data_IF_020164353373
#
_entry.id   IF_020164353373
#
_cell.length_a   1.000
_cell.length_b   1.000
_cell.length_c   1.000
_cell.angle_alpha   90.00
_cell.angle_beta   90.00
_cell.angle_gamma   90.00
#
_symmetry.space_group_name_H-M   'P 1'
#
loop_
_entity.id
_entity.type
_entity.pdbx_description
1 polymer ?
#
# COMPACT_ATOMS: atom_id res chain seq x y z
N UNK A 1 5.57 8.12 37.33
CA UNK A 1 6.74 9.08 37.13
C UNK A 1 8.08 9.22 38.30
N UNK A 2 7.00 9.61 39.40
CA UNK A 2 7.99 9.47 40.80
C UNK A 2 8.44 8.01 41.18
N UNK A 3 7.54 7.16 40.54
CA UNK A 3 7.33 5.66 41.13
C UNK A 3 8.74 5.02 40.03
N UNK A 4 8.77 5.41 39.19
CA UNK A 4 9.51 4.77 37.97
C UNK A 4 11.28 5.30 38.26
N UNK A 5 11.19 6.52 38.67
CA UNK A 5 12.87 6.95 38.94
C UNK A 5 13.15 6.49 40.38
N UNK A 6 12.16 6.15 41.14
CA UNK A 6 12.66 5.40 42.63
C UNK A 6 13.12 3.98 42.42
N UNK A 7 12.31 3.42 41.55
CA UNK A 7 12.68 2.03 41.30
C UNK A 7 13.80 1.88 40.48
N UNK A 8 14.35 2.70 39.49
CA UNK A 8 16.05 3.11 38.74
C UNK A 8 16.83 3.40 39.91
N UNK A 9 16.41 4.13 40.52
CA UNK A 9 17.62 4.45 41.80
C UNK A 9 18.01 3.42 42.82
N UNK A 10 17.19 2.11 42.98
CA UNK A 10 17.48 1.36 44.06
C UNK A 10 17.98 0.16 43.27
N UNK A 11 17.60 -0.24 42.41
CA UNK A 11 17.48 -1.58 41.78
C UNK A 11 18.92 -1.91 41.96
N UNK A 12 19.11 -2.96 42.64
CA UNK A 12 20.49 -3.39 42.92
C UNK A 12 20.60 -4.92 41.62
N UNK A 13 21.71 -5.11 41.20
CA UNK A 13 21.32 -5.57 39.51
C UNK A 13 21.67 -7.24 39.56
N UNK A 14 22.16 -7.30 40.71
CA UNK A 14 22.83 -9.32 41.16
C UNK A 14 21.18 -9.57 41.81
N UNK A 15 19.96 -9.14 42.08
CA UNK A 15 18.68 -9.86 42.47
C UNK A 15 17.87 -9.73 41.48
N UNK A 16 17.23 -10.66 41.07
CA UNK A 16 15.98 -10.77 40.47
C UNK A 16 14.72 -10.12 40.97
N UNK A 17 14.97 -9.07 41.73
CA UNK A 17 14.18 -7.77 42.32
C UNK A 17 14.59 -6.93 42.79
N UNK A 18 13.88 -5.76 42.55
CA UNK A 18 14.35 -4.45 42.52
C UNK A 18 13.59 -4.03 44.22
N UNK A 19 14.27 -3.36 45.39
CA UNK A 19 13.70 -2.97 46.19
C UNK A 19 13.18 -1.42 46.17
N UNK A 20 12.00 -1.23 46.08
CA UNK A 20 11.50 0.35 45.71
C UNK A 20 11.73 1.19 47.01
N UNK A 21 11.91 0.42 48.55
CA UNK A 21 11.52 0.79 49.63
C UNK A 21 10.98 -0.14 50.64
N UNK A 22 11.85 -0.25 51.88
CA UNK A 22 12.11 -1.17 53.02
C UNK A 22 11.18 -2.57 53.04
N UNK A 23 9.56 -2.42 52.37
CA UNK A 23 8.74 -3.09 52.07
C UNK A 23 8.24 -3.87 50.88
N UNK A 24 8.67 -3.14 49.51
CA UNK A 24 8.03 -3.40 48.23
C UNK A 24 9.34 -3.93 47.38
N UNK A 25 9.48 -5.19 47.20
CA UNK A 25 9.95 -6.05 46.23
C UNK A 25 9.47 -6.17 44.82
N UNK A 26 9.92 -5.56 43.61
CA UNK A 26 9.12 -5.93 42.97
C UNK A 26 9.81 -6.82 42.05
N UNK A 27 9.33 -7.34 41.31
CA UNK A 27 10.16 -8.36 40.37
C UNK A 27 9.78 -8.13 39.15
N UNK A 28 10.91 -8.85 38.69
CA UNK A 28 11.49 -8.24 37.23
C UNK A 28 10.43 -8.27 35.90
N UNK A 29 9.25 -8.47 36.21
CA UNK A 29 7.84 -9.05 35.50
C UNK A 29 6.68 -7.51 35.78
N UNK A 30 7.42 -7.33 36.67
CA UNK A 30 6.78 -5.87 37.77
C UNK A 30 6.94 -4.94 37.02
N UNK A 31 8.44 -4.68 36.79
CA UNK A 31 9.08 -3.82 36.38
C UNK A 31 9.01 -3.56 34.63
N UNK A 32 9.05 -4.98 33.87
CA UNK A 32 8.40 -4.63 32.78
C UNK A 32 6.94 -3.71 32.61
N UNK A 33 6.02 -4.60 33.39
CA UNK A 33 4.78 -4.14 33.60
C UNK A 33 4.80 -2.33 33.90
N UNK A 34 5.09 -2.04 34.80
CA UNK A 34 5.42 -0.31 34.82
C UNK A 34 6.09 0.16 33.87
N UNK A 35 6.85 -0.43 32.58
CA UNK A 35 7.53 0.41 31.95
C UNK A 35 6.99 0.57 30.86
N UNK A 36 6.05 -1.16 30.67
CA UNK A 36 4.45 -1.22 29.48
C UNK A 36 3.28 -0.15 30.03
N UNK A 37 3.48 0.39 31.07
CA UNK A 37 2.29 1.24 32.00
C UNK A 37 3.04 2.64 31.26
N UNK A 38 3.96 3.18 31.39
CA UNK A 38 4.67 4.44 31.13
C UNK A 38 4.60 4.42 29.93
N UNK A 39 3.59 5.15 28.98
CA UNK A 39 4.00 5.94 27.37
C UNK A 39 5.30 6.01 27.15
N UNK A 40 6.43 7.10 28.00
CA UNK A 40 7.24 7.84 27.82
C UNK A 40 8.32 6.70 27.31
N UNK A 41 9.00 6.36 26.55
CA UNK A 41 10.53 6.04 26.27
C UNK A 41 11.46 7.23 26.79
N UNK A 42 11.68 7.35 28.15
CA UNK A 42 12.41 8.68 28.47
C UNK A 42 14.06 7.87 28.57
N UNK A 43 15.52 8.64 28.70
CA UNK A 43 16.70 8.06 28.33
C UNK A 43 17.07 6.88 29.84
N UNK A 44 15.76 7.30 31.12
CA UNK A 44 16.44 6.77 32.41
C UNK A 44 15.89 5.07 31.65
N UNK A 45 14.56 4.88 30.90
CA UNK A 45 14.21 3.74 30.22
C UNK A 45 15.17 2.96 29.54
N UNK A 46 15.65 3.71 28.57
CA UNK A 46 16.51 3.24 27.52
C UNK A 46 17.76 2.86 28.27
N UNK A 47 18.72 3.60 29.00
CA UNK A 47 19.74 3.39 29.81
C UNK A 47 19.28 1.92 30.67
N UNK A 48 18.30 1.84 31.70
CA UNK A 48 18.11 0.23 32.12
C UNK A 48 18.19 -0.68 31.21
N UNK A 49 17.32 -0.56 29.76
CA UNK A 49 17.43 -1.79 28.92
C UNK A 49 19.03 -1.54 28.49
N UNK A 50 19.26 -0.75 28.57
CA UNK A 50 20.88 -1.16 28.09
C UNK A 50 21.41 -1.74 29.39
N UNK A 51 22.14 -1.04 30.28
CA UNK A 51 21.96 -2.09 31.44
C UNK A 51 21.97 -4.34 31.55
N UNK A 52 20.35 -4.04 31.26
CA UNK A 52 19.81 -5.76 31.42
C UNK A 52 20.25 -5.89 30.33
N UNK A 53 20.10 -5.77 29.21
CA UNK A 53 21.31 -6.58 27.81
C UNK A 53 21.80 -7.60 28.44
N UNK A 54 22.92 -7.45 29.18
CA UNK A 54 23.70 -8.81 29.49
C UNK A 54 23.32 -10.09 30.19
N UNK A 55 22.36 -9.78 30.51
CA UNK A 55 21.64 -10.58 31.74
C UNK A 55 20.74 -10.89 31.21
N UNK A 56 19.43 -10.78 30.18
CA UNK A 56 17.98 -10.74 29.78
C UNK A 56 17.87 -11.31 28.07
N UNK A 57 17.08 -12.24 27.62
CA UNK A 57 16.92 -13.30 26.59
C UNK A 57 16.20 -11.45 25.81
N UNK A 58 16.61 -10.36 25.75
CA UNK A 58 15.85 -9.36 24.58
C UNK A 58 15.15 -9.13 23.92
N UNK A 59 15.06 -10.71 23.18
CA UNK A 59 13.77 -11.22 22.31
C UNK A 59 12.99 -11.45 23.08
N UNK A 60 12.87 -11.93 24.37
CA UNK A 60 11.25 -11.93 24.95
C UNK A 60 11.02 -10.60 25.48
N UNK A 61 11.83 -9.49 25.59
CA UNK A 61 11.49 -8.05 25.57
C UNK A 61 10.51 -7.83 24.84
N UNK A 62 11.19 -7.62 23.69
CA UNK A 62 10.34 -7.32 22.22
C UNK A 62 9.04 -7.89 21.96
N UNK A 63 9.18 -9.72 22.00
CA UNK A 63 7.73 -10.33 22.31
C UNK A 63 6.73 -9.67 22.81
N UNK A 64 7.10 -9.69 24.57
CA UNK A 64 6.05 -8.75 25.32
C UNK A 64 5.74 -7.04 24.65
N UNK A 65 6.39 -6.65 24.26
CA UNK A 65 6.06 -5.12 23.97
C UNK A 65 5.18 -5.35 22.91
N UNK A 66 5.59 -6.45 21.54
CA UNK A 66 4.39 -6.00 20.73
C UNK A 66 3.00 -6.94 20.91
N UNK A 67 3.21 -7.92 22.32
CA UNK A 67 2.46 -8.48 22.34
C UNK A 67 1.09 -7.71 23.70
N UNK A 68 1.74 -6.59 24.41
CA UNK A 68 1.05 -5.44 24.43
C UNK A 68 1.12 -4.17 23.70
N UNK A 69 1.01 -4.53 22.76
CA UNK A 69 1.02 -3.26 21.49
C UNK A 69 1.10 -1.49 21.57
N UNK A 70 2.91 -2.18 22.07
CA UNK A 70 4.03 -0.60 22.46
C UNK A 70 5.06 -0.78 21.54
N UNK A 71 4.28 -0.22 20.11
CA UNK A 71 5.45 0.05 19.57
C UNK A 71 6.79 1.05 19.85
N UNK A 72 6.06 2.00 20.33
CA UNK A 72 7.41 3.16 20.60
C UNK A 72 8.58 2.44 21.40
N UNK A 73 7.88 1.69 22.53
CA UNK A 73 9.06 0.84 22.99
C UNK A 73 10.08 0.34 22.68
N UNK A 74 9.12 -1.00 21.85
CA UNK A 74 9.50 -2.07 20.47
C UNK A 74 10.57 -1.52 19.45
N UNK A 75 10.42 -0.07 19.12
CA UNK A 75 11.29 0.22 18.17
C UNK A 75 12.74 0.68 18.91
N UNK A 76 12.32 1.37 20.24
CA UNK A 76 13.70 1.45 21.10
C UNK A 76 14.37 0.55 21.14
N UNK A 77 13.73 -0.57 21.83
CA UNK A 77 14.00 -1.64 22.41
C UNK A 77 15.22 -2.38 21.09
N UNK A 78 14.67 -2.67 19.52
CA UNK A 78 15.39 -2.85 18.52
C UNK A 78 16.29 -1.91 18.26
N UNK A 79 15.82 -0.61 18.03
CA UNK A 79 16.95 0.30 17.20
C UNK A 79 17.92 0.55 18.16
N UNK A 80 18.20 0.97 19.76
CA UNK A 80 18.97 0.74 21.11
C UNK A 80 20.22 -0.28 21.27
N UNK A 81 19.39 -1.64 21.09
CA UNK A 81 19.92 -2.38 21.04
C UNK A 81 20.63 -2.75 19.97
N UNK A 82 20.82 -2.43 18.45
CA UNK A 82 21.06 -3.07 17.06
C UNK A 82 20.32 -4.55 16.84
N UNK A 83 19.38 -4.72 17.51
CA UNK A 83 18.43 -6.57 17.16
C UNK A 83 17.81 -6.32 15.95
N UNK A 84 18.29 -7.09 15.01
CA UNK A 84 17.22 -7.46 13.43
C UNK A 84 15.86 -7.43 14.34
N UNK A 85 14.97 -6.83 13.42
CA UNK A 85 13.07 -7.76 13.49
C UNK A 85 13.80 -8.65 13.17
N UNK A 86 13.14 -9.66 13.59
CA UNK A 86 12.81 -11.38 13.25
C UNK A 86 11.19 -11.51 13.25
N UNK A 87 11.28 -13.19 12.42
CA UNK A 87 9.85 -13.67 11.47
C UNK A 87 8.91 -13.51 12.86
N UNK A 88 9.53 -14.11 14.06
CA UNK A 88 9.43 -14.77 15.00
C UNK A 88 8.46 -13.66 15.87
N UNK A 89 8.93 -11.74 15.87
CA UNK A 89 8.78 -11.02 16.54
C UNK A 89 7.03 -10.45 15.14
N UNK A 90 7.04 -10.50 13.63
CA UNK A 90 6.06 -10.60 13.05
C UNK A 90 5.16 -11.76 13.56
N UNK A 91 5.42 -12.55 13.66
CA UNK A 91 4.59 -13.98 14.19
C UNK A 91 3.58 -13.09 15.32
N UNK A 92 4.25 -13.17 16.25
CA UNK A 92 3.64 -12.56 17.49
C UNK A 92 3.02 -11.90 17.53
N UNK A 93 3.11 -10.49 16.79
CA UNK A 93 2.24 -9.27 16.35
C UNK A 93 1.26 -9.47 15.99
N UNK A 94 1.17 -10.82 14.52
CA UNK A 94 -0.31 -11.17 14.15
C UNK A 94 -0.97 -11.84 14.63
N UNK A 95 -0.73 -13.09 15.93
CA UNK A 95 -1.14 -13.96 16.62
C UNK A 95 -1.79 -12.86 17.76
N UNK A 96 -1.82 -11.72 18.14
CA UNK A 96 -1.59 -10.91 19.27
C UNK A 96 -2.56 -9.58 18.61
N UNK A 97 -3.24 -9.88 17.36
CA UNK A 97 -3.67 -8.73 16.47
C UNK A 97 -3.12 -7.02 16.96
N UNK A 98 -1.59 -7.23 16.86
CA UNK A 98 -0.33 -6.30 16.94
C UNK A 98 -0.39 -5.87 15.70
N UNK A 99 -0.77 -5.90 14.63
CA UNK A 99 -0.72 -5.94 12.41
C UNK A 99 -0.30 -4.54 12.63
N UNK A 100 -0.79 -3.59 12.67
CA UNK A 100 -0.19 -2.01 12.70
C UNK A 100 1.23 -1.76 13.57
N UNK A 101 1.48 -2.87 14.43
CA UNK A 101 2.97 -2.64 14.99
C UNK A 101 3.90 -3.60 13.96
N UNK A 102 3.73 -4.78 13.54
CA UNK A 102 4.12 -5.54 12.71
C UNK A 102 4.54 -5.03 11.35
N UNK A 103 3.55 -4.44 10.97
CA UNK A 103 3.69 -3.65 9.68
C UNK A 103 4.57 -2.37 9.47
N UNK A 104 4.23 -1.48 10.76
CA UNK A 104 5.55 -0.29 10.84
C UNK A 104 6.95 -0.78 11.24
N UNK A 105 7.13 -2.09 12.05
CA UNK A 105 8.41 -2.28 12.05
C UNK A 105 8.83 -3.33 10.71
N UNK A 106 8.06 -3.68 10.06
CA UNK A 106 8.84 -4.62 8.49
C UNK A 106 8.72 -3.53 8.05
N UNK A 107 8.62 -1.84 7.81
CA UNK A 107 8.64 -0.89 6.74
C UNK A 107 10.14 0.18 7.15
N UNK A 108 10.11 -0.37 8.51
CA UNK A 108 11.20 0.42 9.11
C UNK A 108 12.40 -0.25 9.05
N UNK A 109 12.45 -1.60 8.94
CA UNK A 109 13.55 -2.75 9.05
C UNK A 109 13.22 -3.49 7.73
N UNK A 110 14.20 -3.03 6.66
CA UNK A 110 13.35 -3.92 5.36
C UNK A 110 14.36 -5.01 5.23
N UNK A 111 15.20 -4.73 5.21
CA UNK A 111 17.10 -5.81 5.01
C UNK A 111 16.56 -7.16 5.50
N UNK A 112 15.87 -6.87 7.19
CA UNK A 112 14.80 -8.19 7.71
C UNK A 112 14.04 -8.81 6.85
N UNK A 113 13.21 -8.08 6.40
CA UNK A 113 11.85 -8.52 6.51
C UNK A 113 11.61 -9.54 5.08
N UNK A 114 12.60 -9.19 4.07
CA UNK A 114 12.72 -10.09 2.82
C UNK A 114 13.56 -11.69 3.18
N UNK A 115 13.67 -11.83 4.31
CA UNK A 115 14.18 -13.37 5.01
C UNK A 115 12.78 -14.04 5.29
N UNK A 116 12.45 -13.15 6.12
CA UNK A 116 11.23 -13.66 6.67
C UNK A 116 10.16 -13.75 6.53
N UNK A 117 9.20 -14.02 5.19
CA UNK A 117 8.14 -13.39 4.73
C UNK A 117 7.06 -14.95 4.79
N UNK A 118 8.38 -16.15 4.98
CA UNK A 118 7.65 -17.18 4.33
C UNK A 118 6.80 -17.94 5.99
N UNK A 119 7.31 -17.89 7.21
CA UNK A 119 7.45 -18.34 8.50
C UNK A 119 5.95 -17.77 9.21
N UNK A 120 5.51 -16.61 8.93
CA UNK A 120 4.21 -15.80 9.41
C UNK A 120 3.31 -15.95 8.35
N UNK A 121 2.94 -16.52 7.26
CA UNK A 121 1.80 -16.53 6.55
C UNK A 121 1.06 -17.23 7.19
N UNK A 122 1.05 -18.39 7.57
CA UNK A 122 -0.12 -18.96 8.29
C UNK A 122 -0.78 -17.96 8.82
N UNK A 123 -0.29 -17.56 9.96
CA UNK A 123 -0.66 -16.50 11.02
C UNK A 123 -1.74 -15.26 10.66
N UNK A 124 -1.12 -15.02 9.57
CA UNK A 124 -1.45 -13.65 8.55
C UNK A 124 -2.77 -14.33 7.84
N UNK A 125 -2.60 -15.07 7.46
CA UNK A 125 -4.06 -15.98 7.01
C UNK A 125 -4.86 -16.06 7.65
N UNK A 126 -4.63 -16.60 9.17
CA UNK A 126 -5.65 -16.67 10.59
C UNK A 126 -6.23 -15.43 11.11
N UNK A 127 -4.98 -14.96 10.81
CA UNK A 127 -5.55 -12.79 10.90
C UNK A 127 -7.09 -12.51 10.44
N UNK A 128 -7.11 -12.53 8.73
CA UNK A 128 -7.79 -12.30 8.53
C UNK A 128 -9.41 -13.02 8.94
N UNK A 129 -9.42 -14.22 9.75
CA UNK A 129 -10.12 -15.28 9.78
C UNK A 129 -10.58 -14.31 11.48
N UNK A 130 -9.54 -14.15 11.63
CA UNK A 130 -9.67 -13.97 13.69
C UNK A 130 -10.52 -12.68 14.49
N UNK A 131 -9.95 -11.68 13.49
CA UNK A 131 -10.17 -10.12 13.45
C UNK A 131 -10.82 -9.17 12.03
N UNK A 132 -11.40 -8.32 11.87
CA UNK A 132 -12.02 -7.65 10.80
C UNK A 132 -11.06 -6.23 10.66
N UNK A 133 -10.30 -6.41 12.03
CA UNK A 133 -9.37 -4.52 11.98
C UNK A 133 -8.15 -4.94 11.03
N UNK A 134 -7.63 -3.99 10.17
CA UNK A 134 -5.99 -3.19 9.95
C UNK A 134 -6.28 -4.06 8.36
N UNK A 135 -7.31 -4.58 8.00
CA UNK A 135 -7.39 -5.33 6.72
C UNK A 135 -6.50 -4.69 5.25
N UNK A 136 -6.24 -3.34 5.20
CA UNK A 136 -5.41 -2.44 4.58
C UNK A 136 -3.69 -3.01 4.42
N UNK A 137 -3.56 -3.49 5.90
CA UNK A 137 -1.95 -3.54 6.46
C UNK A 137 -2.08 -5.24 6.09
N UNK A 138 -3.17 -6.27 6.53
CA UNK A 138 -3.49 -7.25 5.85
C UNK A 138 -2.89 -7.62 4.49
N UNK A 139 -3.43 -6.87 3.61
CA UNK A 139 -3.29 -7.16 2.54
C UNK A 139 -2.85 -6.77 1.92
N UNK A 140 -1.50 -5.71 2.36
CA UNK A 140 -0.25 -5.10 1.87
C UNK A 140 0.96 -6.01 2.20
N UNK A 141 1.06 -6.48 3.43
CA UNK A 141 1.36 -7.76 3.87
C UNK A 141 1.57 -9.00 3.10
N UNK A 142 0.35 -9.42 2.73
CA UNK A 142 -0.45 -10.55 2.06
C UNK A 142 -0.06 -10.33 0.42
N UNK A 143 0.25 -9.25 -0.34
CA UNK A 143 0.76 -9.18 -1.56
C UNK A 143 2.28 -9.26 -1.57
N UNK A 144 2.71 -9.11 -0.75
CA UNK A 144 4.24 -9.15 -0.93
C UNK A 144 4.42 -10.96 -0.33
N UNK A 145 3.63 -11.44 0.14
CA UNK A 145 3.51 -13.09 0.52
C UNK A 145 2.64 -13.98 -0.72
N UNK A 146 2.43 -13.66 -1.89
CA UNK A 146 1.40 -14.32 -2.93
C UNK A 146 2.65 -15.67 -3.31
N UNK A 147 3.40 -15.45 -3.83
CA UNK A 147 4.47 -16.01 -4.48
C UNK A 147 4.78 -17.38 -2.73
N UNK A 148 4.97 -17.10 -2.04
CA UNK A 148 4.80 -18.11 -1.22
C UNK A 148 3.71 -18.56 -0.47
N UNK A 149 2.27 -18.47 -1.28
CA UNK A 149 1.01 -19.08 -0.80
C UNK A 149 1.06 -20.13 -1.80
N UNK A 150 0.18 -21.29 -1.28
CA UNK A 150 -0.46 -22.70 -1.96
C UNK A 150 -2.13 -22.41 -2.26
N UNK A 151 -1.84 -23.31 -2.97
CA UNK A 151 -3.73 -22.97 -3.29
C UNK A 151 -4.74 -23.37 -2.47
N UNK A 152 -4.52 -24.29 -1.85
CA UNK A 152 -5.41 -24.87 -0.50
C UNK A 152 -5.34 -23.20 -0.13
N UNK A 153 -4.30 -22.43 0.77
CA UNK A 153 -4.23 -21.31 1.23
C UNK A 153 -4.78 -20.05 0.50
N UNK A 154 -4.69 -20.22 -0.67
CA UNK A 154 -5.13 -18.87 -1.27
C UNK A 154 -6.87 -19.10 -1.46
N UNK A 155 -7.22 -20.63 -1.88
CA UNK A 155 -8.45 -20.81 -1.34
C UNK A 155 -9.31 -20.60 -0.57
N UNK A 156 -8.79 -21.11 0.93
CA UNK A 156 -8.98 -20.92 1.98
C UNK A 156 -9.11 -19.15 2.05
N UNK A 157 -8.30 -18.64 1.95
CA UNK A 157 -8.73 -17.19 1.86
C UNK A 157 -9.71 -16.32 1.39
N UNK A 158 -10.18 -16.91 -0.11
CA UNK A 158 -11.01 -16.02 -0.97
C UNK A 158 -12.34 -16.83 -0.39
N UNK A 159 -12.04 -18.08 0.27
CA UNK A 159 -13.65 -18.68 0.80
C UNK A 159 -13.76 -17.79 1.45
N UNK A 160 -12.73 -17.33 3.10
CA UNK A 160 -13.47 -16.63 4.03
C UNK A 160 -14.04 -15.35 3.64
N UNK A 161 -13.06 -14.64 2.57
CA UNK A 161 -13.54 -13.58 2.34
C UNK A 161 -14.61 -13.28 1.76
N UNK A 162 -15.22 -13.59 0.66
CA UNK A 162 -16.29 -14.15 0.13
C UNK A 162 -17.52 -14.36 1.23
N UNK A 163 -17.12 -15.26 2.34
CA UNK A 163 -18.08 -15.64 3.25
C UNK A 163 -18.78 -14.63 4.06
N UNK A 164 -16.90 -13.40 4.14
CA UNK A 164 -17.45 -12.21 5.25
C UNK A 164 -18.08 -11.40 4.68
N UNK A 165 -18.20 -11.17 3.28
CA UNK A 165 -18.54 -10.02 2.28
C UNK A 165 -20.04 -10.70 2.19
N UNK A 166 -20.24 -11.64 1.80
CA UNK A 166 -22.00 -12.18 2.06
C UNK A 166 -23.02 -12.23 3.37
N UNK A 167 -22.21 -12.21 4.32
CA UNK A 167 -22.59 -12.11 5.68
C UNK A 167 -23.76 -10.38 6.01
N UNK A 168 -24.84 -10.83 5.94
CA UNK A 168 -25.80 -9.40 6.39
C UNK A 168 -25.38 -8.97 7.69
N UNK A 169 -24.50 -9.60 8.73
CA UNK A 169 -24.02 -9.36 10.03
C UNK A 169 -22.54 -8.25 9.12
N UNK A 170 -22.94 -6.69 9.75
CA UNK A 170 -22.26 -5.77 10.00
C UNK A 170 -21.00 -5.79 10.57
N UNK A 171 -21.14 -6.38 11.36
CA UNK A 171 -19.95 -6.48 12.37
C UNK A 171 -18.61 -7.85 11.65
N UNK A 172 -19.53 -8.28 10.86
CA UNK A 172 -18.95 -9.82 10.30
C UNK A 172 -17.90 -9.11 9.04
N UNK A 173 -18.57 -7.82 8.49
CA UNK A 173 -18.26 -6.95 6.89
C UNK A 173 -16.88 -6.55 7.15
N UNK A 174 -15.68 -6.61 6.90
CA UNK A 174 -14.62 -6.04 6.56
C UNK A 174 -14.82 -4.74 5.72
N UNK A 175 -15.71 -4.64 5.13
CA UNK A 175 -15.79 -3.48 4.49
C UNK A 175 -16.70 -1.93 5.64
N UNK A 176 -16.60 -2.20 6.82
CA UNK A 176 -17.07 -1.52 8.04
C UNK A 176 -16.20 -0.98 8.91
N UNK A 177 -15.05 -1.71 8.84
CA UNK A 177 -13.92 -1.51 9.67
C UNK A 177 -12.90 -1.02 9.02
N UNK A 178 -12.89 -0.72 7.08
CA UNK A 178 -12.11 0.12 6.44
C UNK A 178 -12.34 1.37 6.57
N UNK A 179 -10.93 2.11 6.76
CA UNK A 179 -11.17 3.70 7.14
C UNK A 179 -11.70 3.91 5.46
N UNK A 180 -11.16 3.59 4.69
CA UNK A 180 -11.30 4.01 3.39
C UNK A 180 -12.13 2.97 2.70
N UNK A 181 -13.69 2.63 2.29
CA UNK A 181 -14.01 1.25 1.36
C UNK A 181 -13.21 1.33 0.18
N UNK A 182 -13.10 2.49 -0.27
CA UNK A 182 -13.02 2.55 -1.99
C UNK A 182 -11.53 2.31 -1.79
N UNK A 183 -10.54 2.69 -1.10
CA UNK A 183 -8.73 1.78 -1.27
C UNK A 183 -8.88 0.99 -0.39
N UNK A 184 -10.11 -0.20 0.06
CA UNK A 184 -10.10 -1.32 0.67
C UNK A 184 -10.43 -2.13 -0.51
N UNK A 185 -11.33 -1.67 -1.37
CA UNK A 185 -11.96 -2.91 -2.52
C UNK A 185 -11.23 -2.86 -3.37
N UNK A 186 -10.41 -1.51 -3.63
CA UNK A 186 -9.30 -1.50 -4.97
C UNK A 186 -7.48 -2.47 -4.35
N UNK A 187 -7.74 -2.38 -3.34
CA UNK A 187 -6.46 -3.32 -2.61
C UNK A 187 -6.79 -5.06 -2.80
N UNK A 188 -7.91 -4.99 -2.14
CA UNK A 188 -8.66 -6.58 -2.21
C UNK A 188 -8.56 -7.16 -3.71
N UNK A 189 -9.01 -6.37 -4.58
CA UNK A 189 -9.01 -6.44 -5.77
C UNK A 189 -7.78 -7.23 -6.61
N UNK A 190 -6.60 -6.20 -6.46
CA UNK A 190 -5.26 -6.31 -6.85
C UNK A 190 -4.76 -7.86 -5.87
N UNK A 191 -5.17 -8.19 -4.99
CA UNK A 191 -4.79 -8.96 -4.26
C UNK A 191 -5.51 -10.20 -4.78
N UNK A 192 -6.86 -10.33 -4.97
CA UNK A 192 -7.60 -11.59 -6.15
C UNK A 192 -7.17 -11.26 -7.36
N UNK A 193 -6.57 -10.41 -8.15
CA UNK A 193 -5.96 -10.80 -8.98
C UNK A 193 -4.66 -11.04 -9.50
N UNK A 194 -3.84 -11.05 -8.28
CA UNK A 194 -2.66 -11.36 -8.16
C UNK A 194 -2.77 -13.28 -7.86
N UNK A 195 -3.50 -13.42 -7.02
CA UNK A 195 -3.82 -15.14 -6.95
C UNK A 195 -4.25 -15.50 -8.32
N UNK A 196 -5.60 -15.14 -8.96
CA UNK A 196 -6.02 -15.49 -10.31
C UNK A 196 -4.88 -16.01 -11.28
N UNK A 197 -3.58 -14.86 -11.21
CA UNK A 197 -2.85 -14.54 -12.35
C UNK A 197 -1.60 -15.88 -11.99
N UNK A 198 -1.60 -16.37 -10.51
CA UNK A 198 -0.76 -17.62 -10.00
C UNK A 198 -1.73 -18.81 -10.30
N UNK A 199 -2.85 -18.84 -9.59
CA UNK A 199 -4.05 -19.93 -9.54
C UNK A 199 -5.25 -19.58 -10.57
N UNK A 200 -4.86 -20.01 -11.67
CA UNK A 200 -6.13 -19.30 -13.02
C UNK A 200 -7.91 -20.31 -12.07
N UNK A 201 -7.34 -21.40 -11.63
CA UNK A 201 -8.96 -22.28 -11.12
C UNK A 201 -9.32 -21.18 -9.85
N UNK A 202 -8.77 -20.11 -9.07
CA UNK A 202 -9.76 -19.39 -8.18
C UNK A 202 -10.46 -17.77 -9.14
N UNK A 203 -10.29 -17.96 -9.88
CA UNK A 203 -11.05 -16.99 -10.49
C UNK A 203 -12.45 -16.87 -10.65
N UNK A 204 -13.29 -17.69 -10.81
CA UNK A 204 -14.91 -18.07 -10.46
C UNK A 204 -14.85 -17.31 -9.03
N UNK A 205 -14.27 -17.71 -7.84
CA UNK A 205 -14.57 -16.80 -6.60
C UNK A 205 -14.13 -15.50 -6.35
N UNK A 206 -12.82 -15.23 -7.32
CA UNK A 206 -12.44 -13.60 -7.43
C UNK A 206 -13.51 -12.75 -8.46
N UNK A 207 -14.25 -13.53 -9.31
CA UNK A 207 -15.00 -12.54 -10.35
C UNK A 207 -16.24 -12.42 -9.09
N UNK A 208 -16.91 -13.07 -8.26
CA UNK A 208 -17.69 -13.31 -7.03
C UNK A 208 -18.00 -12.61 -6.46
N UNK A 209 -16.22 -12.29 -5.66
CA UNK A 209 -15.77 -10.82 -4.66
C UNK A 209 -15.68 -10.04 -5.60
N UNK A 210 -15.31 -9.87 -6.84
CA UNK A 210 -14.94 -8.66 -7.27
C UNK A 210 -16.43 -8.18 -7.68
N UNK A 211 -17.55 -8.13 -8.34
CA UNK A 211 -18.81 -7.94 -7.96
C UNK A 211 -19.29 -7.67 -7.00
N UNK A 212 -19.21 -8.06 -5.87
CA UNK A 212 -19.55 -7.56 -4.42
C UNK A 212 -19.21 -6.39 -3.90
N UNK A 213 -18.02 -6.38 -4.22
CA UNK A 213 -16.97 -5.21 -3.54
C UNK A 213 -17.53 -4.21 -4.56
N UNK A 214 -17.51 -4.12 -5.78
CA UNK A 214 -17.95 -3.63 -6.47
C UNK A 214 -19.49 -2.43 -6.56
N UNK A 215 -20.19 -3.68 -6.86
CA UNK A 215 -21.24 -3.31 -6.09
C UNK A 215 -21.72 -2.17 -4.91
N UNK A 216 -21.07 -2.84 -3.56
CA UNK A 216 -20.81 -2.25 -2.25
C UNK A 216 -20.67 -1.06 -2.30
N UNK A 217 -19.06 -0.66 -2.97
CA UNK A 217 -18.79 0.22 -3.24
C UNK A 217 -18.94 1.33 -4.08
N UNK A 218 -20.05 1.05 -4.76
CA UNK A 218 -20.76 2.09 -5.78
C UNK A 218 -21.63 2.57 -5.12
N UNK A 219 -22.73 1.65 -4.50
CA UNK A 219 -23.32 2.31 -3.36
C UNK A 219 -23.09 3.37 -2.35
N UNK A 220 -21.78 2.38 -1.69
CA UNK A 220 -21.76 3.46 -0.58
C UNK A 220 -20.89 5.12 -1.39
N UNK A 221 -20.59 4.91 -2.21
CA UNK A 221 -20.26 6.65 -2.91
C UNK A 221 -21.15 7.66 -3.80
N UNK A 222 -22.07 6.28 -4.13
CA UNK A 222 -23.91 7.16 -4.51
C UNK A 222 -24.22 8.24 -3.06
N UNK A 223 -24.04 7.52 -2.00
CA UNK A 223 -24.44 7.76 -0.52
C UNK A 223 -23.84 8.50 0.12
N UNK A 224 -22.56 9.36 -0.47
CA UNK A 224 -21.62 10.74 -0.24
C UNK A 224 -22.26 11.46 -0.79
N UNK A 225 -23.04 12.16 0.01
CA UNK A 225 -23.69 13.94 -0.65
C UNK A 225 -22.55 14.81 -1.07
N UNK A 226 -21.41 15.00 0.13
CA UNK A 226 -20.47 15.90 0.55
C UNK A 226 -19.21 15.63 -0.89
N UNK A 227 -19.04 16.39 -1.75
CA UNK A 227 -17.59 15.76 -2.53
C UNK A 227 -16.41 16.06 -1.85
N UNK A 228 -16.02 16.86 -1.06
CA UNK A 228 -15.09 17.23 -0.06
C UNK A 228 -14.67 15.72 0.76
N UNK A 229 -15.79 15.29 0.99
CA UNK A 229 -15.37 14.14 1.46
C UNK A 229 -14.92 12.75 0.59
N UNK A 230 -15.94 12.88 -0.36
CA UNK A 230 -15.52 11.49 -1.67
C UNK A 230 -14.03 12.12 -2.03
N UNK A 231 -13.73 13.41 -1.87
CA UNK A 231 -12.78 13.90 -2.85
C UNK A 231 -11.30 13.27 -1.73
N UNK A 232 -11.35 13.80 -0.26
CA UNK A 232 -10.39 12.99 0.76
C UNK A 232 -10.27 11.32 0.20
N UNK A 233 -11.25 10.68 0.18
CA UNK A 233 -11.38 9.58 0.25
C UNK A 233 -10.87 8.46 -1.35
N UNK A 234 -10.96 9.24 -2.25
CA UNK A 234 -10.36 9.47 -3.49
C UNK A 234 -8.88 9.30 -3.62
N UNK A 235 -8.05 10.49 -2.68
CA UNK A 235 -7.00 10.73 -2.49
C UNK A 235 -5.89 10.54 -1.97
N UNK A 236 -6.77 9.63 -0.93
CA UNK A 236 -5.84 9.07 -0.03
C UNK A 236 -4.82 7.78 -0.46
N UNK A 237 -3.51 7.97 -0.11
CA UNK A 237 -2.88 7.12 -0.56
C UNK A 237 -2.89 5.50 0.32
N UNK A 238 -2.34 4.61 -0.13
CA UNK A 238 -2.18 3.28 0.63
C UNK A 238 -0.64 3.42 1.17
N UNK A 239 -0.19 2.20 1.40
CA UNK A 239 0.80 1.61 2.21
C UNK A 239 2.21 1.84 1.25
N UNK A 240 1.62 1.70 -0.42
CA UNK A 240 2.69 1.65 -1.53
C UNK A 240 3.20 3.28 -1.95
N UNK A 241 2.18 3.78 -1.47
CA UNK A 241 1.64 5.32 -1.71
C UNK A 241 1.22 5.85 -3.49
N UNK A 242 0.23 5.04 -3.38
CA UNK A 242 -0.84 5.21 -4.70
C UNK A 242 -1.86 5.32 -4.09
N UNK A 243 -2.90 6.37 -4.71
CA UNK A 243 -4.33 6.80 -4.63
C UNK A 243 -5.24 5.72 -5.18
N UNK A 244 -6.78 5.81 -4.64
CA UNK A 244 -7.48 5.00 -5.12
C UNK A 244 -7.93 4.97 -7.04
N UNK A 245 -7.22 6.25 -7.31
CA UNK A 245 -7.51 6.55 -8.80
C UNK A 245 -6.47 5.75 -9.55
N UNK A 246 -5.58 5.36 -9.06
CA UNK A 246 -4.46 5.10 -9.56
C UNK A 246 -4.91 3.36 -9.53
N UNK A 247 -5.19 2.60 -8.41
CA UNK A 247 -5.63 1.39 -8.61
C UNK A 247 -6.75 1.41 -9.28
N UNK A 248 -7.75 2.59 -9.04
CA UNK A 248 -8.86 1.73 -10.11
C UNK A 248 -8.82 1.89 -11.64
N UNK A 249 -7.60 2.93 -11.79
CA UNK A 249 -7.05 2.44 -13.43
C UNK A 249 -6.37 1.67 -13.69
N UNK A 250 -5.35 1.36 -12.74
CA UNK A 250 -4.76 -0.35 -13.07
C UNK A 250 -4.89 -1.22 -13.25
N UNK A 251 -6.50 -1.46 -12.40
CA UNK A 251 -7.70 -2.06 -12.66
C UNK A 251 -9.03 -1.99 -12.95
N UNK A 252 -9.02 -1.18 -13.91
CA UNK A 252 -9.64 -0.75 -14.72
C UNK A 252 -11.53 -1.20 -14.37
N UNK A 253 -10.99 -0.55 -13.03
CA UNK A 253 -12.90 -0.67 -12.39
C UNK A 253 -13.53 0.57 -12.93
N UNK A 254 -14.29 0.37 -14.19
CA UNK A 254 -14.93 1.49 -14.35
C UNK A 254 -16.53 1.68 -13.92
N UNK A 255 -16.99 0.59 -13.31
CA UNK A 255 -18.06 0.98 -12.32
C UNK A 255 -18.43 1.83 -11.43
N UNK A 256 -17.12 1.77 -10.94
CA UNK A 256 -16.98 3.05 -9.40
C UNK A 256 -17.00 4.25 -10.14
N UNK A 257 -15.95 4.51 -11.15
CA UNK A 257 -15.82 5.63 -11.66
C UNK A 257 -16.80 6.14 -12.40
N UNK A 258 -17.99 5.60 -12.95
CA UNK A 258 -19.54 5.95 -13.66
C UNK A 258 -20.48 6.46 -12.65
N UNK A 259 -19.83 7.51 -11.54
CA UNK A 259 -20.34 8.46 -10.67
C UNK A 259 -20.44 9.60 -10.67
N UNK A 260 -21.16 11.16 -11.29
CA UNK A 260 -20.94 12.03 -11.64
C UNK A 260 -20.35 12.95 -10.86
N UNK A 261 -20.04 13.02 -9.05
CA UNK A 261 -18.80 13.21 -8.04
C UNK A 261 -17.88 12.60 -8.84
N UNK A 262 -17.52 11.20 -8.90
CA UNK A 262 -16.23 10.97 -9.52
C UNK A 262 -15.72 11.64 -10.99
N UNK A 263 -16.73 11.74 -11.86
CA UNK A 263 -16.39 12.45 -13.27
C UNK A 263 -16.05 13.73 -12.52
N UNK A 264 -16.74 14.46 -11.67
CA UNK A 264 -15.96 16.10 -11.89
C UNK A 264 -15.00 15.72 -10.88
N UNK A 265 -14.35 15.03 -9.95
CA UNK A 265 -13.37 14.88 -9.58
C UNK A 265 -12.33 14.76 -10.78
N UNK A 266 -12.54 13.56 -11.59
CA UNK A 266 -11.53 13.34 -12.59
C UNK A 266 -11.10 14.44 -13.72
N UNK A 267 -12.21 15.06 -13.67
CA UNK A 267 -12.29 16.39 -14.38
C UNK A 267 -11.48 17.82 -14.09
N UNK A 268 -11.55 18.13 -12.60
CA UNK A 268 -11.00 19.50 -11.97
C UNK A 268 -9.30 18.53 -11.89
N UNK A 269 -9.19 17.40 -11.92
CA UNK A 269 -8.07 16.71 -11.67
C UNK A 269 -7.10 16.86 -12.87
N UNK A 270 -8.23 16.72 -14.22
CA UNK A 270 -7.51 16.86 -15.38
C UNK A 270 -7.16 18.43 -16.03
N UNK A 271 -7.98 19.60 -15.22
CA UNK A 271 -7.89 20.61 -15.51
C UNK A 271 -6.82 21.75 -14.75
N UNK A 272 -6.14 20.65 -13.98
CA UNK A 272 -5.02 21.35 -12.79
C UNK A 272 -5.65 22.13 -12.00
N UNK A 273 -6.88 22.55 -11.82
CA UNK A 273 -7.74 23.30 -10.95
C UNK A 273 -7.37 23.07 -9.64
N UNK A 274 -6.77 22.06 -8.89
CA UNK A 274 -6.66 21.24 -7.88
C UNK A 274 -6.11 21.66 -7.19
N UNK A 275 -5.69 21.12 -5.45
CA UNK A 275 -4.75 21.24 -3.94
C UNK A 275 -4.61 19.82 -3.94
N UNK A 276 -3.95 18.68 -4.33
CA UNK A 276 -3.71 17.19 -4.17
C UNK A 276 -3.46 16.99 -2.21
N UNK A 277 -3.89 17.85 -1.71
CA UNK A 277 -3.33 18.12 -0.37
C UNK A 277 -4.59 17.89 1.01
N UNK A 278 -5.93 17.05 0.66
CA UNK A 278 -6.78 16.61 1.42
C UNK A 278 -5.89 15.74 2.88
N UNK A 279 -6.91 15.97 3.86
CA UNK A 279 -6.26 15.11 5.28
C UNK A 279 -7.17 14.65 6.03
N UNK A 280 -7.02 13.25 5.82
CA UNK A 280 -7.83 12.32 6.50
C UNK A 280 -8.79 12.53 7.81
N UNK A 281 -8.12 13.16 8.53
CA UNK A 281 -9.03 13.64 9.68
C UNK A 281 -9.96 14.72 9.75
N UNK A 282 -10.41 15.16 8.85
CA UNK A 282 -12.00 16.34 8.89
C UNK A 282 -12.92 15.46 8.37
N UNK A 283 -13.06 14.23 8.02
CA UNK A 283 -14.15 13.86 7.22
C UNK A 283 -14.23 12.03 7.61
N UNK A 284 -13.11 11.45 8.15
CA UNK A 284 -13.76 9.86 8.48
C UNK A 284 -14.62 9.51 9.86
N UNK A 285 -15.67 9.35 9.84
CA UNK A 285 -16.19 8.54 10.61
C UNK A 285 -16.02 7.40 11.39
N UNK A 286 -15.09 6.62 10.77
CA UNK A 286 -15.05 5.41 11.40
C UNK A 286 -13.40 5.95 11.79
N UNK A 287 -12.94 6.91 11.39
CA UNK A 287 -11.69 7.40 12.43
C UNK A 287 -12.41 8.11 13.33
N UNK A 288 -13.36 8.38 13.51
CA UNK A 288 -14.05 9.23 14.93
C UNK A 288 -14.45 7.38 15.82
N UNK A 289 -15.02 6.36 15.39
CA UNK A 289 -14.85 5.50 16.04
C UNK A 289 -13.47 4.54 16.17
N UNK A 290 -12.94 4.76 16.38
CA UNK A 290 -11.30 4.26 16.16
C UNK A 290 -10.69 5.11 17.37
N UNK A 291 -10.98 6.59 17.00
CA UNK A 291 -10.48 7.16 17.92
C UNK A 291 -11.54 7.06 19.09
N UNK A 292 -12.57 7.15 19.08
CA UNK A 292 -13.37 7.21 20.40
C UNK A 292 -13.30 5.59 21.04
N UNK A 293 -13.10 4.66 20.81
CA UNK A 293 -13.13 3.17 21.48
C UNK A 293 -11.08 2.93 21.98
N UNK A 294 -10.44 3.78 21.38
CA UNK A 294 -9.29 3.70 21.35
C UNK A 294 -8.64 5.06 22.37
N UNK A 295 -9.36 5.92 22.97
CA UNK A 295 -8.61 6.84 23.96
C UNK A 295 -8.03 6.26 25.31
N UNK A 296 -7.81 4.72 25.65
CA UNK A 296 -7.22 3.98 26.01
C UNK A 296 -5.87 3.26 25.71
N UNK A 297 -5.77 3.17 23.97
CA UNK A 297 -4.83 2.85 23.18
C UNK A 297 -3.59 4.06 23.33
N UNK A 298 -2.54 3.89 23.37
CA UNK A 298 -1.35 4.68 23.21
C UNK A 298 -1.56 5.72 21.64
N UNK A 299 -1.63 7.01 22.01
CA UNK A 299 -1.87 8.16 21.05
C UNK A 299 -0.72 8.28 19.63
N UNK A 300 0.23 7.58 20.27
CA UNK A 300 1.83 7.22 19.40
C UNK A 300 1.53 6.20 18.28
N UNK A 301 0.72 5.80 18.16
CA UNK A 301 0.58 4.69 17.12
C UNK A 301 -0.34 5.65 15.77
N UNK A 302 -1.29 6.42 15.82
CA UNK A 302 -1.99 7.33 15.21
C UNK A 302 -0.98 8.25 14.90
N UNK A 303 0.11 9.05 15.54
CA UNK A 303 0.54 9.78 14.98
C UNK A 303 1.91 9.51 13.64
N UNK A 304 2.29 8.24 13.45
CA UNK A 304 3.57 7.65 13.26
C UNK A 304 2.79 6.60 12.01
N UNK A 305 1.80 6.03 12.07
CA UNK A 305 0.92 5.44 11.28
C UNK A 305 0.15 5.69 10.07
N UNK A 306 -0.22 6.75 10.11
CA UNK A 306 -0.77 7.57 9.44
C UNK A 306 0.45 8.17 8.93
N UNK A 307 1.21 7.24 7.16
CA UNK A 307 1.43 8.07 6.65
C UNK A 307 2.07 8.85 5.66
N UNK A 308 0.35 9.96 6.79
CA UNK A 308 0.55 11.79 6.52
C UNK A 308 2.07 12.01 6.89
N UNK A 309 2.76 12.59 6.29
CA UNK A 309 3.56 13.99 6.45
C UNK A 309 2.85 15.18 7.05
N UNK A 310 3.12 15.02 8.65
CA UNK A 310 2.20 16.21 9.07
C UNK A 310 2.35 17.56 9.35
N UNK A 311 3.01 17.74 7.81
CA UNK A 311 3.34 19.38 7.33
C UNK A 311 2.13 19.86 7.39
N UNK A 312 1.49 21.05 7.89
CA UNK A 312 0.47 21.57 7.63
C UNK A 312 0.72 22.02 6.51
N UNK A 313 0.19 21.59 5.62
CA UNK A 313 0.43 22.62 4.31
C UNK A 313 -0.04 23.45 4.10
N UNK A 314 0.21 24.64 4.16
CA UNK A 314 0.17 26.40 3.51
C UNK A 314 -0.62 26.16 1.75
N UNK A 315 -1.43 26.82 1.62
CA UNK A 315 -2.75 26.98 0.62
C UNK A 315 -1.44 27.51 -0.33
N UNK A 316 -0.07 27.68 -0.30
CA UNK A 316 0.56 28.51 -1.39
C UNK A 316 1.14 27.73 -2.97
N UNK A 317 1.30 26.48 -2.31
CA UNK A 317 1.85 25.62 -3.39
C UNK A 317 0.84 24.16 -3.80
N UNK A 318 -0.18 25.13 -5.38
CA UNK A 318 -0.46 23.62 -6.07
C UNK A 318 0.34 22.84 -6.63
N UNK A 319 0.57 21.98 -6.69
CA UNK A 319 1.37 20.55 -6.98
C UNK A 319 0.46 20.45 -7.98
N UNK A 320 1.21 19.86 -9.48
CA UNK A 320 0.49 18.75 -10.39
C UNK A 320 0.20 17.61 -9.85
N UNK A 321 -0.48 16.85 -10.15
CA UNK A 321 -0.88 16.06 -9.79
C UNK A 321 -0.06 15.11 -10.63
N UNK A 322 0.76 13.93 -10.66
CA UNK A 322 1.48 13.01 -11.11
C UNK A 322 0.98 11.87 -12.05
N UNK A 323 -0.01 11.84 -12.27
CA UNK A 323 -0.84 11.30 -12.86
C UNK A 323 -1.43 11.98 -14.54
N UNK A 324 -1.45 13.16 -14.20
CA UNK A 324 -1.40 14.62 -15.23
C UNK A 324 -0.33 13.91 -16.59
N UNK A 325 1.07 14.05 -15.44
CA UNK A 325 2.55 13.72 -16.41
C UNK A 325 2.52 12.46 -16.76
N UNK A 326 1.90 11.59 -16.26
CA UNK A 326 1.82 10.30 -16.90
C UNK A 326 1.14 10.00 -18.12
N UNK A 327 0.16 10.26 -17.70
CA UNK A 327 -1.26 10.03 -19.23
C UNK A 327 -0.16 10.84 -20.45
N UNK A 328 0.68 12.27 -19.75
CA UNK A 328 0.75 13.31 -21.00
C UNK A 328 2.03 12.78 -21.26
N UNK A 329 2.14 11.61 -20.88
CA UNK A 329 3.80 10.91 -21.35
C UNK A 329 3.46 9.85 -21.86
N UNK A 330 1.94 9.00 -21.65
CA UNK A 330 1.63 7.72 -22.71
C UNK A 330 1.22 8.25 -23.78
N UNK A 331 0.88 9.36 -23.67
CA UNK A 331 -0.19 10.23 -24.69
C UNK A 331 0.73 10.73 -25.93
N UNK A 332 1.67 11.57 -25.26
CA UNK A 332 2.90 11.89 -26.32
C UNK A 332 3.79 10.69 -26.65
N UNK A 333 4.18 9.94 -26.05
CA UNK A 333 4.45 8.36 -26.72
C UNK A 333 3.23 7.79 -27.84
N UNK A 334 2.05 7.56 -27.13
CA UNK A 334 0.94 7.18 -28.65
C UNK A 334 1.02 7.85 -29.71
N UNK A 335 0.94 9.48 -29.31
CA UNK A 335 1.08 10.54 -30.25
C UNK A 335 2.19 10.62 -31.44
N UNK A 336 3.49 10.32 -31.21
CA UNK A 336 4.67 10.24 -31.58
C UNK A 336 4.81 8.48 -32.60
N UNK A 337 4.25 7.82 -31.77
CA UNK A 337 4.13 6.28 -32.17
C UNK A 337 3.01 6.55 -33.32
N UNK A 338 2.21 6.96 -33.46
CA UNK A 338 0.99 6.98 -34.85
C UNK A 338 1.79 7.86 -35.88
N UNK A 339 1.93 9.26 -34.99
CA UNK A 339 2.89 10.24 -36.03
C UNK A 339 3.57 9.39 -36.88
N UNK A 340 4.57 8.80 -36.33
CA UNK A 340 5.76 7.92 -36.66
C UNK A 340 5.64 6.75 -38.01
N UNK A 341 4.22 6.61 -37.45
CA UNK A 341 3.64 5.02 -38.35
C UNK A 341 3.22 5.83 -39.50
N UNK A 342 2.16 6.75 -39.27
CA UNK A 342 1.87 7.72 -40.29
C UNK A 342 2.61 8.14 -41.77
N UNK A 343 4.40 8.64 -40.97
CA UNK A 343 5.06 9.32 -41.72
C UNK A 343 5.69 8.05 -42.28
N UNK A 344 5.81 6.82 -41.96
CA UNK A 344 6.64 6.06 -42.42
C UNK A 344 5.86 5.54 -43.61
N UNK A 345 4.08 5.29 -43.46
CA UNK A 345 3.61 4.79 -44.77
C UNK A 345 3.78 5.84 -45.95
N UNK A 346 3.11 7.02 -45.83
CA UNK A 346 3.69 7.62 -46.53
C UNK A 346 4.98 8.06 -47.13
N UNK A 347 6.02 7.85 -46.65
CA UNK A 347 7.73 7.63 -47.21
C UNK A 347 7.63 6.09 -47.91
N UNK A 348 6.87 5.26 -47.46
CA UNK A 348 6.86 3.97 -48.34
C UNK A 348 5.67 3.98 -49.50
N UNK A 349 4.69 4.74 -49.28
CA UNK A 349 3.83 5.18 -50.84
C UNK A 349 4.72 6.42 -51.48
N UNK A 350 5.58 7.31 -51.21
CA UNK A 350 6.01 7.72 -51.96
C UNK A 350 7.57 7.34 -52.74
N UNK A 351 7.91 5.98 -51.88
CA UNK A 351 9.06 5.53 -52.38
C UNK A 351 8.64 4.80 -53.48
N UNK A 352 7.59 4.15 -52.85
CA UNK A 352 7.02 3.25 -54.62
C UNK A 352 6.27 4.59 -56.08
N UNK A 353 6.13 5.33 -55.37
CA UNK A 353 5.24 6.03 -56.69
C UNK A 353 7.16 6.70 -57.38
N UNK A 354 7.70 7.29 -56.69
CA UNK A 354 9.01 7.37 -57.36
C UNK A 354 10.04 6.28 -58.07
N UNK A 355 9.78 5.04 -57.45
CA UNK A 355 10.21 3.88 -58.25
C UNK A 355 9.46 3.65 -59.69
N UNK A 356 8.04 4.26 -59.47
CA UNK A 356 7.46 3.81 -61.01
C UNK A 356 7.63 4.62 -61.92
N UNK A 357 8.00 6.26 -61.58
CA UNK A 357 8.21 7.49 -62.11
C UNK A 357 9.48 7.12 -62.75
N UNK A 358 10.41 6.26 -61.72
CA UNK A 358 11.67 6.15 -62.53
C UNK A 358 11.43 5.08 -63.42
N UNK A 359 11.01 4.19 -63.39
CA UNK A 359 10.83 2.86 -64.08
C UNK A 359 10.26 3.64 -65.60
N UNK A 360 9.18 4.19 -65.07
CA UNK A 360 8.73 5.26 -66.90
C UNK A 360 9.30 6.03 -67.46
N UNK A 361 10.56 6.74 -66.98
CA UNK A 361 11.53 7.59 -67.43
C UNK A 361 12.92 7.00 -68.00
N UNK A 362 12.95 5.66 -67.20
CA UNK A 362 13.87 4.50 -68.02
C UNK A 362 13.43 3.97 -69.33
N UNK A 363 12.14 3.66 -69.22
CA UNK A 363 11.39 3.19 -70.69
C UNK A 363 11.17 4.44 -71.51
N UNK A 364 11.18 5.02 -71.41
CA UNK A 364 11.15 6.62 -72.35
C UNK A 364 12.49 6.77 -73.21
N UNK A 365 13.10 6.69 -72.20
CA UNK A 365 15.13 7.08 -72.37
C UNK A 365 15.14 6.12 -73.34
N UNK A 366 14.76 4.47 -72.81
CA UNK A 366 15.55 3.47 -74.21
C UNK A 366 14.92 3.35 -75.26
N UNK A 367 13.63 4.12 -75.09
CA UNK A 367 12.99 4.44 -76.40
C UNK A 367 13.60 5.42 -77.93
N UNK A 368 14.30 6.78 -76.92
CA UNK A 368 14.68 7.87 -77.84
C UNK A 368 16.12 7.23 -78.08
N UNK A 369 16.56 6.27 -77.43
CA UNK A 369 17.99 5.93 -78.11
C UNK A 369 17.86 4.94 -79.04
N UNK A 370 16.72 4.06 -79.10
CA UNK A 370 16.80 3.52 -80.29
C UNK A 370 16.62 4.12 -81.32
N UNK A 371 15.55 5.75 -81.17
CA UNK A 371 15.28 5.96 -82.37
C UNK A 371 16.13 6.96 -83.14
N UNK A 372 17.30 7.01 -82.42
CA UNK A 372 18.38 8.08 -82.18
C UNK A 372 20.06 7.42 -83.05
N UNK A 373 19.88 6.02 -82.74
CA UNK A 373 20.52 4.95 -83.24
C UNK A 373 20.58 4.91 -84.86
N UNK A 374 19.34 4.64 -85.58
CA UNK A 374 19.18 4.42 -86.97
C UNK A 374 19.48 5.57 -88.23
N UNK A 375 20.72 5.94 -87.70
CA UNK A 375 20.82 7.27 -89.02
C UNK A 375 22.07 7.06 -89.43
N UNK A 376 22.12 5.63 -89.99
CA UNK A 376 23.73 5.52 -90.61
C UNK A 376 23.69 5.83 -91.83
N UNK A 377 24.54 7.25 -92.18
CA UNK A 377 24.75 8.17 -93.27
C UNK A 377 25.82 7.40 -94.52
N UNK A 378 25.10 6.44 -94.40
CA UNK A 378 25.28 5.19 -95.68
C UNK A 378 24.80 5.18 -96.63
N UNK A 379 24.32 6.54 -97.96
CA UNK A 379 24.60 6.72 -99.53
C UNK A 379 24.56 7.83 -99.60
N UNK A 380 25.97 7.57 -99.53
CA UNK A 380 26.20 8.60 -100.97
C UNK A 380 27.54 8.12 -101.41
#
# INVERSE_FOLDING_TARGET
MSVFRTILTYSDLESKTVKINDDTILNHDDIIDVMLESNQVDNEVLNYIRKIRKKWDLENIVSLCIMKQRYTLTHSVLKECKLPFKAIYAKIGIEFDAIDIVYLLRCMYPESSIKMEKSYLPSLLLSFQRSNTFWLAKLSMLKSLVDHTNYIKAESFLLYTLRSLEKDDVTQNPMYYAPNVLLFTCNLIEVCRILVSKYNFLGAYTEKIESILIKSTASFIEDIEDEFQLRELVFEKDYENRDSLDLLSKHNIVDIMNNKNMEKIALELWTSQYDVKGSLFTTSSALKIVAYDSFNKPRDILKDFFCFNWEYRTMDNFDHHLYQFEVWKTSMMAKFITEGLFLAILTIIFQYYLMEATQAATAVQSTFSSYSGESDPTTM
#
